data_IF_594294022082
#
_entry.id   IF_594294022082
#
_cell.length_a   1.000
_cell.length_b   1.000
_cell.length_c   1.000
_cell.angle_alpha   90.00
_cell.angle_beta   90.00
_cell.angle_gamma   90.00
#
_symmetry.space_group_name_H-M   'P 1'
#
loop_
_entity.id
_entity.type
_entity.pdbx_description
1 polymer ?
#
# COMPACT_ATOMS: atom_id res chain seq x y z
N UNK A 1 -11.64 17.19 -4.52
CA UNK A 1 -10.46 16.92 -5.57
C UNK A 1 -11.52 16.92 -6.85
N UNK A 2 -11.69 17.14 -8.01
CA UNK A 2 -11.68 16.87 -9.15
C UNK A 2 -11.81 15.21 -9.86
N UNK A 3 -12.02 14.52 -9.77
CA UNK A 3 -12.11 13.14 -10.39
C UNK A 3 -13.15 13.54 -11.52
N UNK A 4 -12.45 14.28 -12.66
CA UNK A 4 -12.93 14.28 -13.83
C UNK A 4 -13.31 12.79 -14.75
N UNK A 5 -14.20 12.06 -14.12
CA UNK A 5 -14.21 10.55 -14.73
C UNK A 5 -15.88 10.59 -14.99
N UNK A 6 -16.72 10.21 -15.38
CA UNK A 6 -17.51 9.97 -15.69
C UNK A 6 -18.13 8.79 -14.94
N UNK A 7 -17.66 7.65 -14.72
CA UNK A 7 -17.67 6.57 -14.18
C UNK A 7 -16.97 6.12 -13.09
N UNK A 8 -17.14 6.29 -12.23
CA UNK A 8 -16.39 5.81 -11.25
C UNK A 8 -16.38 4.33 -10.21
N UNK A 9 -14.97 3.42 -10.17
CA UNK A 9 -14.77 2.08 -10.09
C UNK A 9 -14.35 1.50 -8.55
N UNK A 10 -14.27 0.54 -8.29
CA UNK A 10 -13.99 0.18 -6.83
C UNK A 10 -12.71 0.71 -6.40
N UNK A 11 -11.55 0.86 -7.25
CA UNK A 11 -10.31 1.45 -7.05
C UNK A 11 -10.68 3.02 -6.86
N UNK A 12 -11.78 4.00 -7.31
CA UNK A 12 -11.73 4.76 -6.88
C UNK A 12 -12.64 5.65 -5.51
N UNK A 13 -13.26 4.13 -5.36
CA UNK A 13 -14.10 3.78 -3.83
C UNK A 13 -13.16 3.70 -2.71
N UNK A 14 -11.80 2.61 -3.55
CA UNK A 14 -11.03 2.47 -2.23
C UNK A 14 -10.07 3.58 -1.97
N UNK A 15 -9.49 3.94 -3.46
CA UNK A 15 -8.32 4.88 -2.84
C UNK A 15 -8.90 6.61 -3.04
N UNK A 16 -10.18 6.88 -3.62
CA UNK A 16 -10.73 8.11 -3.84
C UNK A 16 -11.56 8.68 -2.09
N UNK A 17 -12.67 7.77 -2.43
CA UNK A 17 -13.54 8.44 -1.73
C UNK A 17 -13.44 7.76 -0.12
N UNK A 18 -13.37 6.51 0.09
CA UNK A 18 -12.86 5.77 0.98
C UNK A 18 -12.00 6.62 2.45
N UNK A 19 -10.79 7.07 1.81
CA UNK A 19 -9.55 7.52 2.53
C UNK A 19 -10.26 9.00 2.70
N UNK A 20 -11.39 9.74 1.88
CA UNK A 20 -11.51 11.03 3.22
C UNK A 20 -12.34 10.68 4.00
N UNK A 21 -13.62 10.03 4.19
CA UNK A 21 -14.57 9.77 4.64
C UNK A 21 -14.26 9.04 5.98
N UNK A 22 -12.80 8.40 6.17
CA UNK A 22 -12.07 7.64 7.21
C UNK A 22 -11.56 8.89 7.54
N UNK A 23 -10.78 9.91 6.95
CA UNK A 23 -9.71 10.89 7.78
C UNK A 23 -10.58 11.62 8.95
N UNK A 24 -12.29 11.50 8.85
CA UNK A 24 -13.06 12.61 9.58
C UNK A 24 -12.92 11.81 10.79
N UNK A 25 -12.58 9.95 10.83
CA UNK A 25 -12.67 9.71 11.84
C UNK A 25 -11.56 9.82 12.53
N UNK A 26 -10.31 9.40 11.74
CA UNK A 26 -8.76 9.00 12.39
C UNK A 26 -8.50 10.71 13.05
N UNK A 27 -8.80 12.03 12.46
CA UNK A 27 -8.42 13.43 13.08
C UNK A 27 -9.08 14.21 13.59
N UNK A 28 -10.44 13.92 13.34
CA UNK A 28 -11.60 14.54 14.56
C UNK A 28 -12.95 13.58 14.42
N UNK A 29 -13.70 13.55 14.37
CA UNK A 29 -14.93 12.65 14.75
C UNK A 29 -15.52 12.30 13.63
N UNK A 30 -16.42 10.81 13.87
CA UNK A 30 -16.57 9.65 12.82
C UNK A 30 -18.25 10.98 12.29
N UNK A 31 -18.43 11.37 13.52
CA UNK A 31 -20.04 12.29 13.41
C UNK A 31 -19.83 13.29 12.07
N UNK A 32 -18.59 13.94 11.78
CA UNK A 32 -18.49 14.45 10.51
C UNK A 32 -18.49 13.97 9.43
N UNK A 33 -17.96 12.69 9.84
CA UNK A 33 -18.12 11.96 7.77
C UNK A 33 -20.41 10.92 7.54
N UNK A 34 -21.06 10.78 8.61
CA UNK A 34 -22.00 10.69 9.01
C UNK A 34 -22.49 11.86 8.45
N UNK A 35 -22.48 13.01 8.85
CA UNK A 35 -23.15 14.11 8.72
C UNK A 35 -23.20 14.45 7.10
N UNK A 36 -22.31 14.00 6.60
CA UNK A 36 -22.04 14.30 4.85
C UNK A 36 -22.94 13.25 4.08
N UNK A 37 -23.27 12.30 4.83
CA UNK A 37 -23.59 11.04 4.40
C UNK A 37 -24.82 10.90 4.62
N UNK A 38 -25.75 11.87 5.06
CA UNK A 38 -26.98 12.08 5.52
C UNK A 38 -27.43 13.22 5.15
N UNK A 39 -26.57 14.14 4.33
CA UNK A 39 -27.45 15.33 4.03
C UNK A 39 -27.88 15.59 2.73
N UNK A 40 -28.92 16.16 2.85
CA UNK A 40 -29.51 16.46 1.61
C UNK A 40 -30.07 17.89 0.64
N UNK A 41 -29.60 18.82 1.30
CA UNK A 41 -28.94 20.11 1.37
C UNK A 41 -27.59 19.93 0.16
N UNK A 42 -27.43 20.17 -0.99
CA UNK A 42 -25.89 19.97 -1.82
C UNK A 42 -25.17 20.80 -1.61
N UNK A 43 -25.72 22.41 -0.76
CA UNK A 43 -24.82 23.54 -1.01
C UNK A 43 -24.12 23.17 1.01
N UNK A 44 -24.91 22.71 1.53
CA UNK A 44 -24.34 22.55 3.19
C UNK A 44 -23.52 20.81 2.74
N UNK A 45 -24.05 19.95 2.22
CA UNK A 45 -23.14 18.65 1.52
C UNK A 45 -22.02 19.55 1.12
N UNK A 46 -21.79 20.50 0.18
CA UNK A 46 -20.11 20.48 -0.12
C UNK A 46 -19.54 21.38 0.95
N UNK A 47 -19.93 22.06 2.03
CA UNK A 47 -19.30 22.17 3.03
C UNK A 47 -18.55 21.47 3.70
N UNK A 48 -19.69 19.95 4.20
CA UNK A 48 -18.92 19.18 4.98
C UNK A 48 -17.69 18.69 4.34
N UNK A 49 -18.42 18.13 2.63
CA UNK A 49 -16.94 18.08 2.14
C UNK A 49 -15.93 18.48 2.01
N UNK A 50 -15.81 19.41 2.03
CA UNK A 50 -14.92 20.70 2.07
C UNK A 50 -13.93 20.61 3.02
N UNK A 51 -14.50 20.77 4.51
CA UNK A 51 -13.96 20.39 5.92
C UNK A 51 -13.21 18.48 5.63
N UNK A 52 -14.15 17.54 5.22
CA UNK A 52 -13.48 16.49 5.15
C UNK A 52 -12.14 16.56 4.18
N UNK A 53 -12.10 16.87 3.09
CA UNK A 53 -10.80 17.18 2.51
C UNK A 53 -9.70 17.86 3.17
N UNK A 54 -10.46 19.01 4.23
CA UNK A 54 -8.83 19.38 5.12
C UNK A 54 -8.35 18.37 6.20
N UNK A 55 -9.28 17.36 6.56
CA UNK A 55 -9.10 16.12 7.04
C UNK A 55 -8.67 15.12 6.80
N UNK A 56 -8.29 14.95 5.55
CA UNK A 56 -7.92 14.08 4.40
C UNK A 56 -6.23 14.54 4.18
N UNK A 57 -6.34 15.76 3.65
CA UNK A 57 -4.85 16.70 4.06
C UNK A 57 -4.29 16.49 4.83
N UNK A 58 -4.66 16.84 5.70
CA UNK A 58 -3.99 16.98 7.04
C UNK A 58 -3.18 15.33 7.62
N UNK A 59 -4.03 14.32 7.54
CA UNK A 59 -4.11 13.11 7.95
C UNK A 59 -3.00 12.33 6.99
N UNK A 60 -3.41 13.30 5.84
CA UNK A 60 -2.23 13.18 4.31
C UNK A 60 -0.32 13.10 5.22
N UNK A 61 -0.44 14.53 5.79
CA UNK A 61 0.65 15.29 6.32
C UNK A 61 1.18 14.31 7.18
N UNK A 62 0.35 14.36 8.56
CA UNK A 62 0.71 13.68 9.62
C UNK A 62 1.27 12.39 9.11
N UNK A 63 0.70 11.51 8.41
CA UNK A 63 1.31 9.93 7.60
C UNK A 63 2.66 10.38 7.11
N UNK A 64 2.61 11.44 6.42
CA UNK A 64 4.28 11.52 5.42
C UNK A 64 5.30 11.96 6.68
N UNK A 65 5.11 12.99 8.09
CA UNK A 65 5.86 13.26 8.79
C UNK A 65 6.36 12.25 9.37
N UNK A 66 5.05 11.34 9.92
CA UNK A 66 5.55 10.19 11.15
C UNK A 66 6.30 8.79 10.19
N UNK A 67 5.57 8.48 9.24
CA UNK A 67 6.56 7.81 8.07
C UNK A 67 7.81 7.91 8.25
N UNK A 68 8.26 8.95 7.91
CA UNK A 68 9.58 9.73 7.88
C UNK A 68 10.19 9.73 9.37
N UNK A 69 10.19 9.84 10.28
CA UNK A 69 10.75 10.17 11.48
C UNK A 69 10.17 8.10 12.23
N UNK A 70 9.99 7.48 11.50
CA UNK A 70 9.81 6.25 12.33
C UNK A 70 10.75 5.09 11.58
N UNK A 71 10.77 5.61 9.76
CA UNK A 71 12.28 5.23 8.96
C UNK A 71 13.25 5.42 9.68
N UNK A 72 13.39 6.96 10.13
CA UNK A 72 14.92 7.82 10.76
C UNK A 72 15.03 6.51 12.08
N UNK A 73 14.29 6.18 12.84
CA UNK A 73 14.43 5.42 14.14
C UNK A 73 14.95 4.22 13.90
N UNK A 74 14.04 3.76 12.81
CA UNK A 74 14.65 2.00 12.53
C UNK A 74 16.22 2.15 12.25
N UNK A 75 16.53 3.32 11.46
CA UNK A 75 17.56 3.12 10.86
C UNK A 75 18.88 3.44 11.88
N UNK A 76 19.02 4.77 12.71
CA UNK A 76 19.34 5.25 13.97
C UNK A 76 19.89 4.20 15.01
N UNK A 77 18.93 2.81 15.25
CA UNK A 77 18.70 2.09 16.38
C UNK A 77 19.55 0.78 15.69
N UNK A 78 20.08 0.68 14.20
CA UNK A 78 20.15 -0.23 13.44
C UNK A 78 19.52 -1.34 13.61
N UNK A 79 18.21 -1.34 12.91
CA UNK A 79 17.09 -2.45 13.64
C UNK A 79 16.62 -2.81 11.79
N UNK A 80 17.55 -2.75 10.81
CA UNK A 80 16.73 -2.96 9.53
C UNK A 80 17.02 -4.19 8.83
N UNK A 81 17.65 -5.50 9.93
CA UNK A 81 18.14 -6.62 10.30
C UNK A 81 17.19 -7.34 10.70
N UNK A 82 16.37 -6.93 11.85
CA UNK A 82 15.46 -7.30 12.67
C UNK A 82 14.30 -8.02 11.93
N UNK A 83 13.55 -9.02 12.97
CA UNK A 83 12.57 -9.45 12.32
C UNK A 83 11.32 -8.81 12.38
N UNK A 84 11.32 -8.18 13.12
CA UNK A 84 9.73 -7.22 13.26
C UNK A 84 10.13 -5.52 13.53
N UNK A 85 9.32 -5.27 13.06
CA UNK A 85 9.02 -3.20 13.48
C UNK A 85 8.74 -3.15 14.99
N UNK A 86 9.45 -1.92 15.59
CA UNK A 86 8.59 -2.07 16.77
C UNK A 86 9.30 -0.31 16.59
N UNK A 87 8.29 0.88 16.91
CA UNK A 87 8.47 1.92 16.74
C UNK A 87 7.80 3.04 17.81
N UNK A 88 8.50 4.24 18.45
CA UNK A 88 7.56 4.51 19.54
C UNK A 88 7.71 6.28 19.46
N UNK A 89 7.08 6.81 18.98
CA UNK A 89 7.12 8.55 19.73
C UNK A 89 6.13 8.89 20.78
N UNK A 90 6.21 9.56 21.48
CA UNK A 90 5.53 10.34 22.12
C UNK A 90 3.87 11.37 21.28
N UNK A 91 4.40 11.76 20.83
CA UNK A 91 3.57 13.12 19.69
C UNK A 91 3.10 12.72 18.61
N UNK A 92 3.14 11.11 18.14
CA UNK A 92 2.38 11.28 16.83
C UNK A 92 0.67 10.83 17.00
N UNK A 93 0.45 10.93 16.02
CA UNK A 93 -0.95 11.18 16.24
C UNK A 93 -1.81 10.08 16.17
N UNK A 94 -2.84 9.63 17.14
CA UNK A 94 -3.16 8.71 17.32
C UNK A 94 -3.80 7.67 16.48
N UNK A 95 -4.66 8.53 15.90
CA UNK A 95 -5.85 7.71 14.67
C UNK A 95 -4.96 7.71 13.45
N UNK A 96 -4.00 8.13 13.25
CA UNK A 96 -2.49 7.99 11.89
C UNK A 96 -1.36 6.98 12.11
N UNK A 97 -1.36 6.02 13.33
CA UNK A 97 0.26 5.00 13.46
C UNK A 97 -0.48 4.04 12.64
N UNK A 98 -1.45 3.69 12.55
CA UNK A 98 -1.95 2.09 12.03
C UNK A 98 -1.97 2.29 10.40
N UNK A 99 -1.96 3.61 9.92
CA UNK A 99 -1.68 3.91 8.27
C UNK A 99 0.04 3.58 8.45
N UNK A 100 0.50 4.75 9.06
CA UNK A 100 2.55 4.13 9.33
C UNK A 100 2.75 2.97 9.09
N UNK A 101 2.20 1.88 10.57
CA UNK A 101 2.18 0.78 10.57
C UNK A 101 2.41 -0.52 9.14
N UNK A 102 1.18 -0.08 8.38
CA UNK A 102 0.84 -0.29 7.06
C UNK A 102 2.46 -0.27 6.34
N UNK A 103 2.60 1.02 6.35
CA UNK A 103 3.90 1.69 5.44
C UNK A 103 5.13 0.66 5.27
N UNK A 104 5.29 0.75 7.07
CA UNK A 104 6.58 0.21 7.57
C UNK A 104 6.09 -1.01 7.33
N UNK A 105 5.75 -1.84 6.97
CA UNK A 105 5.51 -3.71 7.13
C UNK A 105 5.55 -3.24 5.42
N UNK A 106 4.90 -2.47 4.47
CA UNK A 106 5.53 -2.60 3.06
C UNK A 106 6.44 -2.14 2.28
N UNK A 107 7.54 -1.75 3.66
CA UNK A 107 8.66 -0.89 3.33
C UNK A 107 9.82 -2.52 3.56
N UNK A 108 9.56 -2.88 4.42
CA UNK A 108 10.34 -3.37 5.44
C UNK A 108 9.62 -5.21 5.00
N UNK A 109 8.93 -5.56 4.69
CA UNK A 109 8.10 -6.68 4.56
C UNK A 109 8.03 -7.49 6.28
N UNK A 110 7.57 -7.15 7.12
CA UNK A 110 7.81 -8.16 8.31
C UNK A 110 6.64 -7.18 9.74
N UNK A 111 6.19 -8.37 10.42
CA UNK A 111 5.32 -7.62 11.43
C UNK A 111 5.34 -6.36 12.02
N UNK A 112 4.71 -5.49 12.10
CA UNK A 112 5.38 -3.95 12.74
C UNK A 112 3.89 -3.30 13.36
N UNK A 113 4.55 -2.72 14.72
CA UNK A 113 3.96 -2.19 16.00
C UNK A 113 4.62 -0.68 15.86
N UNK A 114 3.51 0.25 15.87
CA UNK A 114 4.02 1.57 15.90
C UNK A 114 2.99 2.02 17.08
N UNK A 115 4.09 2.77 17.86
CA UNK A 115 3.66 3.35 19.56
C UNK A 115 3.16 4.67 19.25
N UNK A 116 2.40 5.06 20.48
CA UNK A 116 2.46 6.66 20.36
C UNK A 116 1.67 7.00 21.98
N UNK A 117 1.80 8.15 22.67
CA UNK A 117 1.31 8.59 23.95
C UNK A 117 -0.48 8.82 23.97
N UNK A 118 -0.80 8.07 24.96
CA UNK A 118 -2.46 8.20 25.13
C UNK A 118 -2.84 8.28 26.41
N UNK A 119 -2.38 9.50 27.22
CA UNK A 119 -2.70 9.48 28.51
C UNK A 119 -1.62 9.10 29.48
N UNK A 120 -1.53 8.23 30.18
CA UNK A 120 -0.44 7.72 31.25
C UNK A 120 -0.21 6.33 30.70
N UNK A 121 -0.71 5.90 29.59
CA UNK A 121 -0.30 4.84 28.68
C UNK A 121 0.49 5.38 27.17
N UNK A 122 0.98 3.92 26.51
CA UNK A 122 1.46 3.99 25.49
C UNK A 122 0.12 3.32 24.40
N UNK A 123 -0.27 4.03 23.24
CA UNK A 123 -1.05 3.09 22.67
C UNK A 123 -0.80 2.70 20.78
N UNK A 124 -0.66 1.31 20.47
CA UNK A 124 -0.09 1.13 19.78
C UNK A 124 -1.30 0.36 18.57
N UNK A 125 -0.64 0.28 17.00
CA UNK A 125 -1.29 -0.60 16.09
C UNK A 125 -0.70 -1.20 15.38
N UNK A 126 -0.76 -2.58 15.03
CA UNK A 126 0.08 -3.55 14.45
C UNK A 126 -0.55 -3.80 13.36
N UNK A 127 0.65 -4.53 12.60
CA UNK A 127 0.26 -4.92 11.17
C UNK A 127 1.27 -5.95 11.06
N UNK A 128 0.53 -7.01 9.70
CA UNK A 128 1.49 -8.01 9.45
C UNK A 128 1.57 -8.55 8.08
N UNK A 129 2.55 -9.63 7.67
CA UNK A 129 3.20 -9.38 6.67
C UNK A 129 1.96 -11.24 6.29
N UNK A 130 1.66 -11.21 4.95
CA UNK A 130 0.80 -12.42 4.40
C UNK A 130 1.49 -13.92 5.03
N UNK A 131 0.32 -14.60 5.83
CA UNK A 131 1.03 -15.98 6.59
C UNK A 131 1.38 -15.89 8.22
N UNK A 132 1.29 -14.71 8.56
CA UNK A 132 1.75 -14.21 9.68
C UNK A 132 0.43 -14.15 10.78
N UNK A 133 0.79 -14.54 11.89
CA UNK A 133 -0.46 -13.81 12.91
C UNK A 133 0.35 -13.48 13.94
N UNK A 134 0.00 -11.79 13.49
CA UNK A 134 0.70 -10.67 14.75
C UNK A 134 -0.13 -10.84 15.72
N UNK A 135 -1.53 -11.04 16.04
CA UNK A 135 -2.36 -11.31 17.08
C UNK A 135 -1.30 -12.82 18.58
N UNK A 136 -1.31 -13.70 17.44
CA UNK A 136 -0.68 -14.69 18.38
C UNK A 136 0.63 -14.34 19.04
N UNK A 137 1.75 -13.71 18.22
CA UNK A 137 2.76 -12.98 18.47
C UNK A 137 2.64 -12.41 19.92
N UNK A 138 1.34 -10.91 19.91
CA UNK A 138 1.24 -10.09 20.75
C UNK A 138 0.96 -10.28 22.06
N UNK A 139 -0.38 -11.90 21.83
CA UNK A 139 -0.70 -12.86 23.76
C UNK A 139 0.40 -13.62 23.73
N UNK A 140 1.38 -13.68 22.88
CA UNK A 140 2.85 -14.36 23.73
C UNK A 140 3.37 -13.37 24.55
N UNK A 141 3.09 -12.46 24.04
CA UNK A 141 3.74 -10.89 25.08
C UNK A 141 2.92 -10.12 26.15
N UNK A 142 1.76 -10.53 26.45
CA UNK A 142 0.45 -10.19 26.60
C UNK A 142 0.86 -9.85 28.62
N UNK A 143 1.90 -10.49 29.02
CA UNK A 143 2.68 -10.26 30.19
C UNK A 143 3.30 -8.91 30.80
N UNK A 144 2.99 -7.57 29.47
CA UNK A 144 3.77 -6.64 29.13
C UNK A 144 2.50 -5.72 29.03
N UNK A 145 1.61 -6.05 28.20
CA UNK A 145 -0.14 -5.50 27.81
C UNK A 145 -0.62 -5.21 28.74
N UNK A 146 -1.35 -3.93 28.84
CA UNK A 146 -2.89 -3.73 29.63
C UNK A 146 -4.06 -4.13 29.12
N UNK A 147 -3.61 -4.13 27.78
CA UNK A 147 -4.94 -4.50 26.57
C UNK A 147 -4.35 -4.36 25.37
N UNK A 148 -5.07 -5.50 24.85
CA UNK A 148 -4.51 -5.68 23.47
C UNK A 148 -6.41 -6.41 22.60
N UNK A 149 -6.29 -6.11 21.32
CA UNK A 149 -7.44 -6.96 20.61
C UNK A 149 -6.81 -6.96 19.07
N UNK A 150 -7.53 -7.59 18.32
CA UNK A 150 -7.59 -7.95 17.28
C UNK A 150 -7.56 -9.06 16.12
N UNK A 151 -6.86 -8.93 14.56
CA UNK A 151 -7.03 -10.56 14.38
C UNK A 151 -5.93 -10.53 13.51
N UNK A 152 -5.74 -11.72 12.70
CA UNK A 152 -4.65 -12.52 12.26
C UNK A 152 -3.39 -11.26 11.93
N UNK A 153 -3.99 -10.34 11.29
CA UNK A 153 -2.98 -9.26 10.41
C UNK A 153 -2.93 -7.82 10.75
N UNK A 154 -3.91 -7.51 11.54
CA UNK A 154 -4.17 -6.38 12.35
C UNK A 154 -4.54 -6.31 13.75
N UNK A 155 -3.88 -5.51 14.92
CA UNK A 155 -4.25 -5.46 16.47
C UNK A 155 -4.04 -3.91 16.82
N UNK A 156 -4.44 -3.85 17.99
CA UNK A 156 -4.35 -2.73 18.79
C UNK A 156 -4.04 -2.84 19.72
N UNK A 157 -3.01 -2.37 20.80
CA UNK A 157 -2.86 -2.49 22.11
C UNK A 157 -2.28 -1.47 22.86
N UNK A 158 -2.51 -1.59 24.21
CA UNK A 158 -1.93 -0.36 25.40
C UNK A 158 -0.70 -1.30 26.16
N UNK A 159 0.13 -0.51 27.05
CA UNK A 159 1.27 -0.66 27.57
C UNK A 159 1.48 0.37 28.29
N UNK A 160 2.07 0.16 29.54
CA UNK A 160 2.63 1.51 30.25
C UNK A 160 4.20 1.94 29.86
N UNK A 161 4.34 2.90 30.07
CA UNK A 161 5.90 3.55 29.44
C UNK A 161 7.13 2.49 30.03
N UNK A 162 6.76 2.04 30.70
CA UNK A 162 8.49 1.07 31.45
C UNK A 162 8.06 -0.15 30.80
N UNK A 163 6.96 -0.51 30.14
CA UNK A 163 7.22 -2.19 29.94
C UNK A 163 7.77 -2.13 28.33
N UNK A 164 7.30 -0.61 27.67
CA UNK A 164 7.86 -0.58 26.04
C UNK A 164 9.10 -1.56 25.85
N UNK A 165 10.43 -1.37 26.70
CA UNK A 165 11.53 -1.57 26.02
C UNK A 165 11.22 -3.93 26.54
N UNK A 166 10.80 -3.62 27.77
CA UNK A 166 10.86 -5.21 27.56
C UNK A 166 9.46 -5.92 26.61
N UNK A 167 8.57 -5.25 26.35
CA UNK A 167 7.72 -5.85 25.13
C UNK A 167 7.97 -5.80 23.67
N UNK A 168 9.04 -4.85 23.34
CA UNK A 168 9.96 -4.77 22.33
C UNK A 168 10.78 -5.78 21.62
N UNK A 169 11.42 -6.21 22.79
CA UNK A 169 12.62 -7.54 22.77
C UNK A 169 11.61 -8.44 22.97
N UNK A 170 10.52 -9.23 24.01
CA UNK A 170 10.05 -10.00 23.81
C UNK A 170 9.33 -10.52 22.16
N UNK A 171 8.55 -9.48 21.87
CA UNK A 171 7.87 -8.69 20.45
C UNK A 171 9.05 -9.96 19.46
N UNK A 172 10.37 -9.08 19.00
CA UNK A 172 11.15 -9.45 17.99
C UNK A 172 11.73 -10.80 18.55
N UNK A 173 11.45 -11.46 19.70
CA UNK A 173 12.13 -13.00 20.05
C UNK A 173 11.28 -14.00 19.27
N UNK A 174 9.70 -13.46 19.55
CA UNK A 174 8.79 -14.37 19.49
C UNK A 174 8.38 -13.97 17.77
N UNK A 175 8.30 -13.42 17.26
CA UNK A 175 8.50 -13.03 15.92
C UNK A 175 9.53 -13.79 15.30
N UNK A 176 10.93 -13.37 15.38
CA UNK A 176 12.24 -14.25 15.43
C UNK A 176 11.63 -16.15 14.95
N UNK A 177 11.53 -16.68 16.61
CA UNK A 177 11.38 -17.90 16.78
C UNK A 177 9.97 -18.29 15.65
N UNK A 178 8.94 -18.03 15.40
CA UNK A 178 7.42 -17.66 14.27
C UNK A 178 7.71 -17.65 13.26
N UNK A 179 8.18 -16.86 12.58
CA UNK A 179 8.45 -16.31 11.69
C UNK A 179 8.94 -17.20 10.66
N UNK A 180 8.33 -17.95 9.38
CA UNK A 180 9.16 -18.48 8.52
C UNK A 180 10.26 -17.79 7.49
N UNK A 181 11.57 -17.63 7.45
CA UNK A 181 11.85 -17.02 6.19
C UNK A 181 11.37 -16.85 4.57
N UNK A 182 10.57 -17.42 4.13
CA UNK A 182 9.64 -17.21 3.20
C UNK A 182 8.49 -16.27 3.14
N UNK A 183 7.96 -15.78 4.64
CA UNK A 183 7.21 -14.79 4.90
C UNK A 183 7.90 -13.67 5.11
N UNK A 184 9.20 -13.27 4.72
CA UNK A 184 9.63 -12.24 4.69
C UNK A 184 10.36 -11.82 3.39
N UNK A 185 9.92 -12.57 2.59
CA UNK A 185 9.84 -12.24 1.13
C UNK A 185 8.61 -11.70 0.72
N UNK A 186 8.04 -11.06 -0.06
CA UNK A 186 7.24 -10.35 -0.80
C UNK A 186 6.50 -11.73 -1.82
N UNK A 187 5.57 -12.21 -1.92
CA UNK A 187 4.92 -12.72 -2.77
C UNK A 187 4.25 -12.13 -3.76
N UNK A 188 4.40 -12.62 -5.31
CA UNK A 188 3.43 -11.64 -6.31
C UNK A 188 2.94 -13.20 -6.98
N UNK A 189 1.53 -13.72 -6.98
CA UNK A 189 0.53 -14.83 -7.20
C UNK A 189 0.53 -14.48 -9.09
N UNK A 190 0.89 -15.24 -9.53
CA UNK A 190 1.04 -15.13 -11.08
C UNK A 190 -0.57 -15.76 -11.83
N UNK A 191 -1.75 -15.49 -12.87
CA UNK A 191 -2.59 -16.06 -12.31
C UNK A 191 -2.37 -16.61 -14.39
N UNK A 192 -1.67 -16.34 -15.14
CA UNK A 192 -1.41 -16.82 -16.60
C UNK A 192 -0.17 -16.39 -17.09
N UNK A 193 1.22 -16.71 -17.71
CA UNK A 193 1.45 -16.80 -18.66
C UNK A 193 1.29 -16.50 -19.86
N UNK A 194 1.45 -15.33 -20.56
CA UNK A 194 0.49 -15.11 -22.13
C UNK A 194 2.06 -14.16 -23.12
N UNK A 195 1.50 -14.21 -24.26
CA UNK A 195 2.30 -13.30 -24.85
C UNK A 195 1.69 -12.21 -25.43
N UNK A 196 2.23 -11.16 -25.67
CA UNK A 196 1.84 -9.91 -26.28
C UNK A 196 0.45 -10.18 -27.31
N UNK A 197 1.16 -10.78 -28.48
CA UNK A 197 0.09 -11.04 -29.59
C UNK A 197 -1.52 -11.29 -28.97
N UNK A 198 -1.57 -11.85 -28.05
CA UNK A 198 -2.67 -12.76 -27.35
C UNK A 198 -3.53 -11.34 -26.75
N UNK A 199 -2.84 -10.04 -26.55
CA UNK A 199 -3.37 -8.54 -25.58
C UNK A 199 -3.85 -8.27 -27.08
N UNK A 200 -5.21 -8.68 -27.40
CA UNK A 200 -5.78 -7.75 -28.78
C UNK A 200 -7.13 -7.14 -28.01
N UNK A 201 -7.61 -6.63 -28.99
CA UNK A 201 -9.28 -5.98 -28.05
C UNK A 201 -10.21 -7.22 -27.95
N UNK A 202 -10.27 -7.83 -28.60
CA UNK A 202 -11.64 -9.09 -27.89
C UNK A 202 -10.78 -9.47 -26.12
N UNK A 203 -9.63 -9.74 -26.35
CA UNK A 203 -9.08 -10.16 -25.05
C UNK A 203 -9.11 -9.06 -23.90
N UNK A 204 -9.21 -7.84 -24.16
CA UNK A 204 -9.34 -6.94 -22.95
C UNK A 204 -10.35 -6.63 -22.37
N UNK A 205 -11.85 -6.69 -24.02
CA UNK A 205 -13.06 -6.68 -23.90
C UNK A 205 -13.97 -8.06 -22.56
N UNK A 206 -13.35 -9.37 -23.02
CA UNK A 206 -13.32 -10.53 -22.14
C UNK A 206 -12.98 -9.97 -20.63
N UNK A 207 -11.71 -9.78 -20.64
CA UNK A 207 -10.79 -9.22 -19.34
C UNK A 207 -12.25 -8.32 -18.28
N UNK A 208 -12.61 -7.37 -18.97
CA UNK A 208 -13.21 -6.34 -18.67
C UNK A 208 -14.33 -7.02 -17.82
N UNK A 209 -14.91 -8.23 -18.67
CA UNK A 209 -16.28 -8.95 -18.00
C UNK A 209 -16.13 -9.15 -16.59
N UNK A 210 -14.56 -9.55 -16.32
CA UNK A 210 -14.19 -10.03 -14.61
C UNK A 210 -14.39 -8.95 -13.61
N UNK A 211 -14.85 -7.85 -13.67
CA UNK A 211 -15.22 -6.50 -13.57
C UNK A 211 -16.27 -6.62 -12.01
N UNK A 212 -16.55 -6.17 -10.88
CA UNK A 212 -15.61 -4.96 -10.44
C UNK A 212 -14.15 -5.74 -9.65
N UNK A 213 -13.05 -5.01 -10.20
CA UNK A 213 -11.97 -5.34 -9.74
C UNK A 213 -11.42 -4.84 -8.65
N UNK A 214 -11.01 -5.70 -7.46
CA UNK A 214 -10.73 -5.13 -6.13
C UNK A 214 -10.38 -6.22 -5.53
N UNK A 215 -10.34 -5.73 -3.84
CA UNK A 215 -10.47 -6.62 -2.69
C UNK A 215 -11.16 -8.12 -3.17
N UNK A 216 -10.67 -9.33 -2.71
CA UNK A 216 -10.99 -10.48 -3.43
C UNK A 216 -11.67 -10.89 -4.66
N UNK A 217 -10.85 -9.81 -5.57
CA UNK A 217 -11.16 -10.24 -7.16
C UNK A 217 -9.91 -9.08 -7.65
N UNK A 218 -8.83 -9.14 -7.57
CA UNK A 218 -8.02 -8.51 -7.99
C UNK A 218 -7.70 -8.94 -9.25
N UNK A 219 -7.48 -7.26 -10.05
CA UNK A 219 -6.84 -7.92 -11.45
C UNK A 219 -5.84 -8.78 -11.70
N UNK A 220 -6.18 -9.37 -12.78
CA UNK A 220 -5.27 -10.58 -12.95
C UNK A 220 -3.83 -10.04 -13.46
N UNK A 221 -2.95 -10.58 -12.67
CA UNK A 221 -1.18 -10.81 -13.18
C UNK A 221 -0.79 -11.59 -13.87
N UNK A 222 -0.91 -11.00 -15.35
CA UNK A 222 -0.23 -11.80 -16.31
C UNK A 222 1.55 -11.62 -16.68
N UNK A 223 2.12 -12.68 -17.06
CA UNK A 223 3.75 -12.90 -17.06
C UNK A 223 3.52 -13.22 -18.32
N UNK A 224 4.66 -12.51 -18.92
CA UNK A 224 5.67 -12.34 -20.47
C UNK A 224 7.10 -12.44 -20.30
N UNK A 225 7.76 -13.87 -20.62
CA UNK A 225 9.20 -13.84 -21.33
C UNK A 225 9.56 -13.28 -22.49
N UNK A 226 11.06 -12.60 -22.42
CA UNK A 226 11.47 -12.34 -23.80
C UNK A 226 10.83 -10.78 -24.36
N UNK A 227 10.41 -10.07 -23.12
CA UNK A 227 10.10 -9.06 -23.72
C UNK A 227 11.52 -7.85 -23.40
N UNK A 228 11.29 -6.70 -24.59
CA UNK A 228 12.14 -5.98 -25.16
C UNK A 228 11.21 -4.56 -25.10
N UNK A 229 12.40 -3.63 -24.43
CA UNK A 229 12.00 -1.75 -24.77
C UNK A 229 12.41 -1.72 -25.93
N UNK A 230 11.53 -0.91 -26.78
CA UNK A 230 11.87 -0.55 -27.96
C UNK A 230 12.54 1.19 -27.66
N UNK A 231 13.08 1.61 -26.95
CA UNK A 231 13.94 2.81 -26.73
C UNK A 231 13.32 3.75 -26.03
N UNK A 232 12.33 3.53 -25.16
CA UNK A 232 11.78 4.75 -24.83
C UNK A 232 11.63 4.45 -23.21
N UNK A 233 12.14 3.17 -22.15
CA UNK A 233 12.50 2.91 -20.76
C UNK A 233 13.50 4.87 -21.10
N UNK A 234 12.39 5.10 -19.41
CA UNK A 234 12.78 6.57 -18.77
C UNK A 234 12.44 6.17 -17.62
N UNK A 235 13.17 6.86 -16.33
CA UNK A 235 12.45 7.17 -14.94
C UNK A 235 11.49 8.56 -15.45
N UNK A 236 10.81 8.24 -14.49
CA UNK A 236 9.38 9.80 -14.45
C UNK A 236 9.26 9.72 -12.67
N UNK A 237 8.73 10.65 -12.25
CA UNK A 237 8.45 10.94 -11.02
C UNK A 237 9.48 12.29 -9.95
N UNK A 238 9.47 12.54 -9.20
CA UNK A 238 10.00 13.16 -8.50
C UNK A 238 11.36 13.08 -8.02
N UNK A 239 11.49 12.02 -8.03
CA UNK A 239 13.01 11.51 -7.29
C UNK A 239 12.97 9.98 -8.47
N UNK A 240 12.83 10.16 -9.51
CA UNK A 240 12.95 9.63 -10.84
C UNK A 240 12.44 7.39 -10.23
N UNK A 241 11.59 7.45 -9.03
CA UNK A 241 10.89 6.51 -8.56
C UNK A 241 10.06 5.52 -9.37
N UNK A 242 9.83 5.71 -10.31
CA UNK A 242 9.28 4.88 -11.40
C UNK A 242 9.49 4.94 -12.71
N UNK A 243 9.08 3.76 -13.27
CA UNK A 243 9.50 2.93 -14.94
C UNK A 243 8.45 3.70 -16.02
N UNK A 244 8.50 4.04 -16.97
CA UNK A 244 8.27 4.59 -18.01
C UNK A 244 8.74 3.79 -19.02
N UNK A 245 7.90 2.51 -19.91
CA UNK A 245 8.72 1.96 -21.34
C UNK A 245 7.64 1.74 -22.16
N UNK A 246 7.83 1.68 -23.44
CA UNK A 246 7.31 1.05 -24.64
C UNK A 246 8.09 -0.38 -25.01
N UNK A 247 7.17 -1.28 -24.36
CA UNK A 247 7.12 -2.75 -24.79
C UNK A 247 7.15 -3.50 -25.65
N UNK A 248 7.69 -4.36 -26.20
CA UNK A 248 7.03 -5.44 -27.14
C UNK A 248 7.93 -7.05 -26.97
N UNK A 249 7.07 -7.85 -27.54
CA UNK A 249 7.97 -9.13 -27.96
C UNK A 249 8.07 -9.34 -29.51
N UNK A 250 8.75 -10.23 -30.11
CA UNK A 250 9.45 -10.15 -31.24
C UNK A 250 8.03 -10.31 -32.28
N UNK A 251 6.80 -11.12 -32.11
CA UNK A 251 5.53 -10.93 -33.01
C UNK A 251 4.83 -9.86 -32.51
N UNK A 252 4.93 -9.23 -31.43
CA UNK A 252 3.66 -8.07 -31.22
C UNK A 252 3.99 -6.69 -31.27
N UNK A 253 2.73 -5.86 -31.18
CA UNK A 253 3.36 -4.45 -31.30
C UNK A 253 3.83 -4.11 -30.11
N UNK A 254 3.85 -2.81 -30.57
CA UNK A 254 4.20 -2.65 -29.27
C UNK A 254 3.22 -1.65 -27.94
N UNK A 255 3.39 -2.39 -26.66
CA UNK A 255 2.15 -1.43 -25.77
C UNK A 255 2.80 -0.22 -24.75
N UNK A 256 2.59 0.36 -24.85
CA UNK A 256 2.81 1.39 -22.88
C UNK A 256 2.95 0.68 -21.94
N UNK A 257 3.84 0.90 -21.12
CA UNK A 257 3.67 0.33 -19.58
C UNK A 257 4.23 1.22 -18.99
N UNK A 258 4.11 1.06 -17.52
CA UNK A 258 4.29 2.02 -16.38
C UNK A 258 4.67 1.18 -15.52
N UNK A 259 5.59 1.00 -14.40
CA UNK A 259 6.07 0.64 -13.03
C UNK A 259 5.60 1.74 -12.19
N UNK A 260 5.34 1.72 -10.84
CA UNK A 260 5.69 2.30 -9.96
C UNK A 260 6.84 1.71 -8.80
N UNK A 261 7.00 2.69 -8.36
CA UNK A 261 8.10 1.95 -6.96
C UNK A 261 8.85 1.32 -7.66
N UNK A 262 9.28 1.00 -9.44
CA UNK A 262 10.27 0.13 -9.95
C UNK A 262 11.53 1.00 -10.64
N UNK A 263 11.52 2.36 -10.43
CA UNK A 263 12.98 2.83 -11.37
C UNK A 263 13.47 2.53 -11.29
N UNK A 264 14.24 1.91 -10.27
CA UNK A 264 15.52 1.43 -9.71
C UNK A 264 15.94 0.45 -10.96
N UNK A 265 15.02 -0.41 -11.64
CA UNK A 265 15.01 -1.26 -12.54
C UNK A 265 15.17 -0.75 -13.91
N UNK A 266 15.84 0.29 -14.03
CA UNK A 266 16.02 1.03 -15.49
C UNK A 266 17.17 0.35 -16.41
N UNK A 267 18.30 0.11 -15.85
CA UNK A 267 19.13 -0.93 -16.04
C UNK A 267 18.99 -2.29 -16.39
N UNK A 268 17.89 -2.82 -16.07
CA UNK A 268 17.23 -4.10 -16.90
C UNK A 268 16.42 -4.35 -18.02
N UNK A 269 15.96 -2.67 -18.02
CA UNK A 269 15.06 -3.17 -19.36
C UNK A 269 15.75 -1.98 -20.44
N UNK A 270 16.84 -1.53 -20.16
CA UNK A 270 17.37 -0.26 -20.88
C UNK A 270 18.61 -1.12 -22.39
N UNK A 271 19.04 -0.47 -23.33
CA UNK A 271 19.98 -1.09 -23.90
C UNK A 271 19.30 -2.35 -25.44
N UNK A 272 18.14 -2.45 -25.01
CA UNK A 272 17.24 -3.60 -26.27
C UNK A 272 17.67 -4.61 -25.14
N UNK A 273 17.96 -4.76 -24.04
CA UNK A 273 17.82 -6.21 -23.26
C UNK A 273 16.47 -6.88 -23.15
N UNK A 274 17.04 -8.27 -23.23
CA UNK A 274 15.56 -9.17 -23.13
C UNK A 274 15.04 -9.34 -21.45
N UNK A 275 13.89 -8.86 -21.08
CA UNK A 275 13.51 -9.30 -19.46
C UNK A 275 11.76 -9.96 -19.52
N UNK A 276 11.87 -10.44 -18.27
CA UNK A 276 10.83 -10.95 -17.92
C UNK A 276 9.84 -9.86 -17.21
N UNK A 277 8.29 -9.92 -17.37
CA UNK A 277 7.32 -8.47 -16.86
C UNK A 277 5.96 -9.49 -16.35
N UNK A 278 6.14 -9.03 -15.33
CA UNK A 278 4.86 -9.28 -14.52
C UNK A 278 3.99 -8.08 -14.63
N UNK A 279 2.72 -7.93 -14.64
CA UNK A 279 1.73 -7.36 -15.43
C UNK A 279 0.65 -7.00 -14.98
N UNK A 280 -0.58 -6.33 -14.68
CA UNK A 280 -1.62 -5.92 -15.20
C UNK A 280 -2.12 -5.46 -16.34
N UNK A 281 -3.27 -5.64 -17.28
CA UNK A 281 -3.08 -4.77 -18.11
C UNK A 281 -4.54 -3.61 -17.89
N UNK A 282 -4.08 -2.80 -18.68
CA UNK A 282 -5.47 -1.67 -17.86
C UNK A 282 -5.55 -0.74 -19.24
N UNK A 283 -6.68 0.04 -19.06
CA UNK A 283 -6.67 1.19 -20.15
C UNK A 283 -6.52 2.52 -19.73
N UNK A 284 -5.68 2.96 -20.46
CA UNK A 284 -5.28 4.65 -20.24
C UNK A 284 -6.53 5.57 -21.13
N UNK A 285 -6.97 6.34 -20.26
CA UNK A 285 -7.70 7.10 -21.29
C UNK A 285 -7.59 8.69 -21.06
N UNK A 286 -6.61 9.28 -22.09
CA UNK A 286 -6.32 10.30 -22.30
C UNK A 286 -6.58 11.19 -23.15
N UNK A 287 -7.15 12.58 -23.06
CA UNK A 287 -7.74 13.61 -23.76
C UNK A 287 -9.35 12.91 -24.70
N UNK A 288 -9.47 12.07 -24.17
CA UNK A 288 -10.58 11.21 -24.78
C UNK A 288 -10.04 10.12 -25.57
N UNK A 289 -9.13 9.95 -25.80
CA UNK A 289 -8.24 8.61 -26.38
C UNK A 289 -8.38 7.51 -25.30
N UNK A 290 -8.81 6.53 -25.51
CA UNK A 290 -8.37 4.84 -24.73
C UNK A 290 -7.35 4.20 -25.56
N UNK A 291 -6.30 4.13 -24.91
CA UNK A 291 -5.17 3.44 -25.29
C UNK A 291 -4.84 2.38 -24.33
N UNK A 292 -4.32 0.72 -24.59
CA UNK A 292 -3.81 -0.07 -23.94
C UNK A 292 -2.81 0.16 -23.18
N UNK A 293 -2.47 0.12 -22.06
CA UNK A 293 -1.73 0.41 -21.40
C UNK A 293 -1.06 -1.09 -20.04
N UNK A 294 0.16 -1.62 -19.75
CA UNK A 294 0.51 -2.50 -19.42
C UNK A 294 1.30 -2.19 -17.44
N UNK A 295 0.34 -1.86 -16.45
CA UNK A 295 0.41 -1.59 -15.17
C UNK A 295 1.82 -2.68 -14.71
N UNK A 296 3.09 -2.54 -14.65
CA UNK A 296 4.27 -3.41 -14.63
C UNK A 296 4.49 -3.65 -13.05
N UNK A 297 3.73 -4.67 -12.43
CA UNK A 297 4.27 -4.86 -10.91
C UNK A 297 5.63 -5.21 -10.51
N UNK A 298 6.09 -5.98 -11.33
CA UNK A 298 7.70 -6.47 -11.67
C UNK A 298 8.70 -7.08 -12.95
N UNK A 299 9.30 -6.59 -12.92
CA UNK A 299 10.93 -6.85 -13.90
C UNK A 299 11.88 -7.93 -13.75
N UNK A 300 12.07 -8.71 -14.58
CA UNK A 300 13.37 -9.69 -14.65
C UNK A 300 14.34 -9.91 -15.53
#
# INVERSE_FOLDING_TARGET
ANVKKKTLTITDVVFIIAPRINAAGRVKHGNEAVALLTEYNLEQAQQFASEIEKYNVHRKELDKQITIEALAQIDDNCEQTKFSTVVYQENWHKGVIGIVASRLTETYYRPTIVFTKSGDKLAASARSVQGFDVYNAIDACSEHLEQFGGHMYAAGMTLKEENYANFKNAFENEVQKTISPEMLTPEILIDAEINFEQINSKFVRILGQFEPFGPLNMAPVFYSKNVCDTGYAKNIGQNNEHLKLFVKQLNSDGIGAIGFKIGSKLNTVSNKKQFEALYTIDENEFNGNVSLQLQLKDLR
#
